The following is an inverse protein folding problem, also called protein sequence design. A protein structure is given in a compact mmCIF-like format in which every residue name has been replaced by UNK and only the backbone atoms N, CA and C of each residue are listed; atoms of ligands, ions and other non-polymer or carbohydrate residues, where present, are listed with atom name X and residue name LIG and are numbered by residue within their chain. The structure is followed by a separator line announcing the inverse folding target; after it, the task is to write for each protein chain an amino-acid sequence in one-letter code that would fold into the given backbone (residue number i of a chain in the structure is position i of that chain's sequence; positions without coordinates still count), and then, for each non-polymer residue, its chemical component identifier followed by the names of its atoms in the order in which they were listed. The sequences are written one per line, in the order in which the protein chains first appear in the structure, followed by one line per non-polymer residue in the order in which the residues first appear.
data_IF_443274445241
#
_entry.id   IF_443274445241
#
_cell.length_a   1.000
_cell.length_b   1.000
_cell.length_c   1.000
_cell.angle_alpha   90.00
_cell.angle_beta   90.00
_cell.angle_gamma   90.00
#
_symmetry.space_group_name_H-M   'P 1'
#
loop_
_entity.id
_entity.type
_entity.pdbx_description
1 polymer ?
#
# COMPACT_ATOMS: atom_id res chain seq x y z
N UNK A 1 -18.18 -9.85 10.72
CA UNK A 1 -17.45 -10.73 10.06
C UNK A 1 -16.72 -10.15 9.83
N UNK A 2 -15.20 -10.83 9.72
CA UNK A 2 -14.23 -9.83 9.58
C UNK A 2 -14.03 -9.74 7.87
N UNK A 3 -13.94 -8.90 6.97
CA UNK A 3 -13.90 -8.88 5.64
C UNK A 3 -12.42 -9.04 4.86
N UNK A 4 -12.01 -9.92 4.35
CA UNK A 4 -11.22 -10.44 3.32
C UNK A 4 -10.94 -9.78 2.32
N UNK A 5 -9.33 -9.32 2.38
CA UNK A 5 -9.21 -8.39 1.10
C UNK A 5 -7.71 -9.01 0.96
N UNK A 6 -7.50 -9.42 -0.54
CA UNK A 6 -5.84 -9.15 -1.61
C UNK A 6 -5.01 -8.14 -1.70
N UNK A 7 -4.11 -7.77 -0.51
CA UNK A 7 -3.34 -6.50 -0.91
C UNK A 7 -2.29 -6.83 -1.92
N UNK A 8 -1.74 -6.14 -2.89
CA UNK A 8 -0.99 -6.19 -4.18
C UNK A 8 -0.30 -4.81 -4.03
N UNK A 9 1.24 -5.39 -4.01
CA UNK A 9 1.91 -4.05 -3.77
C UNK A 9 3.16 -3.99 -5.41
N UNK A 10 3.09 -3.31 -6.15
CA UNK A 10 3.81 -3.55 -7.54
C UNK A 10 5.23 -2.25 -7.29
N UNK A 11 5.98 -2.43 -7.36
CA UNK A 11 7.29 -1.54 -7.83
C UNK A 11 7.66 -1.79 -8.92
N UNK A 12 7.40 -0.86 -10.19
CA UNK A 12 6.94 -0.62 -11.79
C UNK A 12 8.29 0.45 -12.37
N UNK A 13 9.12 1.16 -10.93
CA UNK A 13 10.43 1.79 -10.84
C UNK A 13 11.57 0.94 -11.37
N UNK A 14 11.49 -0.65 -11.92
CA UNK A 14 12.52 -1.46 -12.21
C UNK A 14 13.82 -1.04 -11.07
N UNK A 15 13.48 -0.46 -10.40
CA UNK A 15 14.62 -0.29 -9.44
C UNK A 15 14.27 -1.20 -7.78
N UNK A 16 15.54 -1.46 -7.07
CA UNK A 16 15.22 -2.13 -5.67
C UNK A 16 14.76 -1.16 -5.39
N UNK A 17 13.33 -1.15 -4.37
CA UNK A 17 12.68 -0.03 -3.28
C UNK A 17 12.54 -1.00 -1.93
N UNK A 18 12.93 0.04 -0.99
CA UNK A 18 12.52 -0.53 0.65
C UNK A 18 10.99 -0.15 0.62
N UNK A 19 9.77 -0.93 0.87
CA UNK A 19 8.85 -0.80 1.23
C UNK A 19 8.05 -0.75 3.02
N UNK A 20 8.01 0.16 3.65
CA UNK A 20 7.34 -0.12 4.32
C UNK A 20 5.49 0.13 4.62
N UNK A 21 4.74 -1.08 5.22
CA UNK A 21 3.75 -1.13 4.64
C UNK A 21 3.07 -1.63 6.45
N UNK A 22 2.39 -0.44 6.51
CA UNK A 22 1.86 -0.22 8.00
C UNK A 22 0.51 -0.55 8.29
N UNK A 23 -0.34 -1.38 9.09
CA UNK A 23 -1.98 -1.44 9.47
C UNK A 23 -1.71 -2.02 10.45
N UNK A 24 -2.36 -0.90 11.45
CA UNK A 24 -2.34 -1.94 13.54
C UNK A 24 -3.63 -2.73 13.06
N UNK A 25 -2.93 -3.80 13.86
CA UNK A 25 -3.34 -5.14 14.14
C UNK A 25 -3.61 -5.92 12.97
N UNK A 26 -3.30 -5.39 11.67
CA UNK A 26 -3.52 -6.42 10.18
C UNK A 26 -2.06 -6.77 9.67
N UNK A 27 -1.23 -5.63 9.47
CA UNK A 27 0.30 -5.82 8.52
C UNK A 27 1.15 -4.89 10.00
N UNK A 28 2.67 -5.31 10.39
CA UNK A 28 3.52 -4.33 10.84
C UNK A 28 4.68 -5.04 9.85
N UNK A 29 4.88 -5.01 8.58
CA UNK A 29 5.78 -4.92 7.96
C UNK A 29 6.78 -4.51 7.11
N UNK A 30 7.76 -3.96 7.33
CA UNK A 30 8.98 -3.85 6.28
C UNK A 30 9.64 -4.81 5.23
N UNK A 31 9.93 -4.20 4.42
CA UNK A 31 9.99 -5.77 2.73
C UNK A 31 10.69 -4.71 1.79
N UNK A 32 11.63 -5.56 1.20
CA UNK A 32 12.28 -4.79 -0.23
C UNK A 32 11.58 -5.30 -1.22
N UNK A 33 10.81 -4.39 -2.44
CA UNK A 33 10.50 -4.57 -3.45
C UNK A 33 11.11 -4.19 -4.42
N UNK A 34 11.42 -5.60 -5.17
CA UNK A 34 12.45 -5.24 -6.32
C UNK A 34 11.09 -5.54 -7.51
N UNK A 35 11.67 -5.82 -8.97
CA UNK A 35 11.16 -5.72 -10.20
C UNK A 35 9.28 -7.36 -9.87
N UNK A 36 9.44 -7.56 -8.57
CA UNK A 36 8.34 -8.48 -8.39
C UNK A 36 7.22 -8.00 -6.88
N UNK A 37 6.23 -8.27 -7.78
CA UNK A 37 4.91 -7.91 -6.91
C UNK A 37 4.85 -8.65 -5.70
N UNK A 38 4.73 -8.18 -4.81
CA UNK A 38 4.21 -8.87 -3.53
C UNK A 38 2.86 -8.63 -3.19
N UNK A 39 2.57 -9.49 -2.07
CA UNK A 39 0.62 -10.33 -2.05
C UNK A 39 0.39 -10.19 -0.74
N UNK A 40 -0.44 -9.54 -0.15
CA UNK A 40 -0.58 -9.78 1.52
C UNK A 40 -2.34 -10.15 1.39
N UNK A 41 -2.96 -11.00 2.89
CA UNK A 41 -4.03 -11.33 2.83
C UNK A 41 -4.19 -10.16 4.02
N UNK A 42 -5.23 -9.06 3.93
CA UNK A 42 -6.01 -8.34 5.21
C UNK A 42 -7.00 -8.87 5.34
N UNK A 43 -7.28 -9.19 6.95
CA UNK A 43 -8.68 -9.59 7.40
C UNK A 43 -8.73 -8.19 8.11
N UNK A 44 -9.97 -7.97 8.15
CA UNK A 44 -10.58 -6.54 8.56
C UNK A 44 -11.89 -6.87 9.21
N UNK A 45 -11.70 -6.60 10.98
CA UNK A 45 -12.81 -6.73 11.63
C UNK A 45 -13.56 -5.54 12.10
N UNK A 46 -12.64 -4.39 11.77
CA UNK A 46 -13.34 -2.94 11.89
C UNK A 46 -12.46 -1.88 10.90
N UNK A 47 -12.90 -0.32 11.36
CA UNK A 47 -12.36 0.27 10.54
C UNK A 47 -10.79 0.49 10.48
N UNK A 48 -9.44 0.72 9.56
CA UNK A 48 -8.29 0.16 9.50
C UNK A 48 -7.68 1.36 8.34
N UNK A 49 -6.63 2.14 9.36
CA UNK A 49 -5.82 2.75 8.08
C UNK A 49 -4.25 2.09 7.88
N UNK A 50 -4.47 2.01 6.26
CA UNK A 50 -2.81 1.45 5.94
C UNK A 50 -2.33 2.56 5.21
N UNK A 51 -0.62 2.41 6.02
CA UNK A 51 0.35 3.78 5.45
C UNK A 51 0.75 2.80 4.59
N UNK A 52 2.13 3.28 3.48
CA UNK A 52 2.53 2.62 2.36
C UNK A 52 3.34 3.84 2.63
N UNK A 53 5.13 3.30 2.89
CA UNK A 53 6.26 4.09 2.93
C UNK A 53 6.87 3.65 1.49
N UNK A 54 7.63 4.51 1.31
CA UNK A 54 9.32 3.88 0.69
C UNK A 54 10.36 4.86 0.93
N UNK A 55 10.83 4.21 0.85
CA UNK A 55 12.53 4.30 1.71
C UNK A 55 12.42 5.30 2.63
N UNK A 56 11.76 4.96 3.55
CA UNK A 56 11.47 5.37 5.38
C UNK A 56 10.29 6.45 5.28
N UNK A 57 9.81 6.53 4.01
CA UNK A 57 8.89 8.00 3.87
C UNK A 57 7.59 7.14 3.38
N UNK A 58 6.42 7.85 4.63
CA UNK A 58 5.10 7.42 4.50
C UNK A 58 4.39 8.50 3.22
N UNK A 59 4.45 7.99 1.95
CA UNK A 59 3.77 8.23 1.14
C UNK A 59 2.10 8.53 1.02
N UNK A 60 1.43 7.36 0.90
CA UNK A 60 0.41 6.71 0.77
C UNK A 60 -0.60 6.53 2.02
N UNK A 61 -1.55 6.98 1.91
CA UNK A 61 -2.56 6.50 3.48
C UNK A 61 -3.74 6.03 2.95
N UNK A 62 -3.94 4.99 3.04
CA UNK A 62 -5.21 3.81 1.98
C UNK A 62 -6.54 4.14 3.89
N UNK A 63 -7.69 4.24 4.12
CA UNK A 63 -8.43 4.30 5.36
C UNK A 63 -9.73 3.58 4.57
N UNK A 64 -9.82 2.39 5.66
CA UNK A 64 -11.33 1.71 5.60
C UNK A 64 -12.45 1.98 6.16
N UNK A 65 -13.43 2.17 5.67
CA UNK A 65 -14.73 2.84 6.31
C UNK A 65 -15.13 1.32 5.84
N UNK A 66 -15.81 0.51 7.37
CA UNK A 66 -16.29 -0.96 7.54
C UNK A 66 -17.85 -0.93 7.56
N UNK A 67 -18.24 -0.27 7.81
CA UNK A 67 -19.66 0.51 7.64
C UNK A 67 -19.88 0.72 6.68
N UNK A 68 -19.23 1.00 5.47
CA UNK A 68 -19.71 1.67 4.21
C UNK A 68 -18.87 0.66 3.23
N UNK A 69 -18.03 -0.16 3.59
CA UNK A 69 -17.46 -1.32 2.49
C UNK A 69 -16.83 -0.55 1.74
N UNK A 70 -15.69 0.28 2.12
CA UNK A 70 -15.48 1.76 0.92
C UNK A 70 -13.90 2.15 1.65
N UNK A 71 -13.13 2.25 0.64
CA UNK A 71 -11.70 2.89 0.91
C UNK A 71 -11.87 4.24 0.02
N UNK A 72 -10.98 4.98 1.33
CA UNK A 72 -10.85 6.25 0.83
C UNK A 72 -9.29 6.32 0.84
N UNK A 73 -8.26 7.03 0.53
CA UNK A 73 -6.72 6.95 -0.17
C UNK A 73 -6.28 8.78 -0.35
N UNK A 74 -5.32 8.85 0.33
CA UNK A 74 -4.79 10.29 -0.24
C UNK A 74 -3.48 9.84 -0.31
N UNK A 75 -2.53 10.20 -1.37
CA UNK A 75 -1.07 9.88 -2.10
C UNK A 75 -0.83 11.89 -1.66
N UNK A 76 0.43 11.56 -0.99
CA UNK A 76 1.51 13.05 -1.00
C UNK A 76 1.88 13.16 -2.29
N UNK A 77 2.28 12.06 -3.58
CA UNK A 77 2.79 11.89 -4.38
C UNK A 77 2.23 11.04 -5.46
N UNK A 78 0.82 11.73 -6.19
CA UNK A 78 0.43 11.22 -6.94
C UNK A 78 0.81 10.81 -8.19
N UNK A 79 1.77 11.31 -8.91
CA UNK A 79 2.31 10.81 -9.86
C UNK A 79 3.30 9.75 -10.11
N UNK A 80 3.25 9.24 -9.01
CA UNK A 80 4.27 8.75 -8.54
C UNK A 80 3.87 7.06 -7.77
N UNK A 81 2.97 7.06 -6.76
CA UNK A 81 2.21 6.32 -5.95
C UNK A 81 0.88 5.82 -6.67
N UNK A 82 -0.31 4.85 -6.92
CA UNK A 82 -1.16 4.98 -7.01
C UNK A 82 -2.03 4.26 -6.44
N UNK A 83 -3.44 4.36 -6.03
CA UNK A 83 -3.88 3.13 -5.15
C UNK A 83 -5.49 3.25 -6.24
N UNK A 84 -5.67 1.46 -5.91
CA UNK A 84 -6.71 1.30 -6.84
C UNK A 84 -7.71 0.01 -5.95
N UNK A 85 -8.84 0.18 -6.16
CA UNK A 85 -9.82 -0.92 -5.44
C UNK A 85 -10.49 -1.76 -6.18
N UNK A 86 -10.72 -2.45 -6.00
CA UNK A 86 -11.55 -3.74 -7.44
C UNK A 86 -12.29 -4.86 -5.60
N UNK A 87 -13.57 -5.32 -6.80
CA UNK A 87 -13.87 -6.77 -5.40
C UNK A 87 -13.00 -7.77 -4.71
N UNK A 88 -12.80 -7.40 -3.44
CA UNK A 88 -11.90 -8.05 -2.65
C UNK A 88 -10.39 -8.10 -2.71
N UNK A 89 -10.24 -6.44 -3.39
CA UNK A 89 -8.94 -6.57 -4.07
C UNK A 89 -8.60 -5.26 -3.51
N UNK A 90 -7.07 -4.92 -3.26
CA UNK A 90 -6.55 -3.40 -3.15
C UNK A 90 -5.16 -3.47 -3.48
N UNK A 91 -4.87 -2.91 -4.79
CA UNK A 91 -3.63 -2.36 -5.96
C UNK A 91 -2.94 -1.30 -5.56
N UNK A 92 -1.53 -1.38 -4.78
CA UNK A 92 -0.55 -0.46 -4.82
C UNK A 92 0.34 -0.34 -5.80
N UNK A 93 0.66 0.43 -6.74
CA UNK A 93 1.69 0.54 -7.75
C UNK A 93 2.40 2.17 -7.36
N UNK A 94 4.09 1.91 -7.49
CA UNK A 94 4.51 3.21 -7.33
C UNK A 94 5.70 2.87 -8.11
N UNK A 95 5.90 3.76 -9.36
CA UNK A 95 7.28 4.40 -9.95
C UNK A 95 8.24 4.89 -9.64
N UNK A 96 7.95 5.58 -8.31
CA UNK A 96 8.55 6.13 -7.40
C UNK A 96 10.09 6.37 -8.31
N UNK A 97 10.87 7.25 -8.73
CA UNK A 97 12.49 6.65 -8.50
C UNK A 97 13.21 7.71 -7.62
N UNK A 98 13.80 6.85 -6.53
CA UNK A 98 14.42 8.32 -5.74
C UNK A 98 15.28 8.99 -6.77
N UNK A 99 15.22 10.24 -6.18
CA UNK A 99 16.31 11.13 -7.21
C UNK A 99 17.61 10.66 -7.35
N UNK A 100 18.21 10.30 -8.18
CA UNK A 100 19.63 9.47 -8.69
C UNK A 100 20.14 11.32 -9.03
N UNK A 101 20.45 11.52 -8.24
CA UNK A 101 21.12 13.15 -8.57
C UNK A 101 21.62 13.77 -7.38
N UNK A 102 22.51 13.53 -6.48
CA UNK A 102 23.36 14.76 -6.16
C UNK A 102 25.25 13.97 -6.12
#
# INVERSE_FOLDING_TARGET
MARKYTLFVYNTSNQDQEWNIYCDGVINQTFTIGNVRKTFTLMLSGDAVIQFGVDDTVYLKAAYDYGKDSWASKTDTPNDISFATGPGAITVSSDFTPDQDA
#
